data_IF_968459044642
#
_entry.id   IF_968459044642
#
_cell.length_a   1.000
_cell.length_b   1.000
_cell.length_c   1.000
_cell.angle_alpha   90.00
_cell.angle_beta   90.00
_cell.angle_gamma   90.00
#
_symmetry.space_group_name_H-M   'P 1'
#
loop_
_entity.id
_entity.type
_entity.pdbx_description
1 polymer ?
#
# COMPACT_ATOMS: atom_id res chain seq x y z
N UNK A 1 -13.38 -13.55 -13.04
CA UNK A 1 -12.48 -13.62 -14.47
C UNK A 1 -11.07 -13.27 -13.89
N UNK A 2 -11.57 -11.83 -13.34
CA UNK A 2 -9.49 -11.43 -13.29
C UNK A 2 -8.94 -12.25 -12.01
N UNK A 3 -9.09 -12.22 -10.75
CA UNK A 3 -9.27 -12.84 -9.48
C UNK A 3 -7.92 -14.14 -9.70
N UNK A 4 -8.79 -14.96 -10.76
CA UNK A 4 -8.10 -16.35 -11.08
C UNK A 4 -6.52 -16.41 -11.74
N UNK A 5 -6.74 -15.32 -13.06
CA UNK A 5 -5.39 -14.85 -13.46
C UNK A 5 -4.21 -14.14 -12.49
N UNK A 6 -4.64 -13.09 -11.53
CA UNK A 6 -3.85 -12.54 -10.16
C UNK A 6 -3.44 -13.82 -9.77
N UNK A 7 -4.28 -14.86 -9.27
CA UNK A 7 -3.39 -15.28 -7.92
C UNK A 7 -2.58 -16.68 -8.75
N UNK A 8 -2.87 -16.78 -10.19
CA UNK A 8 -2.09 -17.61 -11.12
C UNK A 8 -0.82 -16.58 -11.29
N UNK A 9 -0.54 -15.38 -11.36
CA UNK A 9 0.56 -14.58 -11.39
C UNK A 9 1.41 -14.88 -10.15
N UNK A 10 0.98 -14.27 -9.25
CA UNK A 10 1.34 -14.37 -7.65
C UNK A 10 1.83 -15.73 -7.18
N UNK A 11 0.94 -16.86 -8.16
CA UNK A 11 1.97 -18.46 -7.67
C UNK A 11 2.78 -18.38 -8.40
N UNK A 12 3.23 -17.91 -9.50
CA UNK A 12 3.85 -18.32 -10.23
C UNK A 12 5.03 -17.37 -9.90
N UNK A 13 5.02 -16.49 -9.42
CA UNK A 13 6.39 -15.34 -8.94
C UNK A 13 6.66 -15.99 -7.67
N UNK A 14 5.73 -16.63 -6.99
CA UNK A 14 6.20 -17.44 -5.65
C UNK A 14 6.76 -18.59 -5.68
N UNK A 15 6.57 -19.69 -6.74
CA UNK A 15 7.66 -20.97 -7.59
C UNK A 15 8.78 -20.36 -7.93
N UNK A 16 8.89 -19.19 -8.86
CA UNK A 16 9.66 -18.77 -9.34
C UNK A 16 11.09 -18.18 -8.68
N UNK A 17 10.52 -17.93 -7.33
CA UNK A 17 11.30 -17.44 -6.34
C UNK A 17 12.07 -18.58 -5.59
N UNK A 18 11.06 -19.50 -5.23
CA UNK A 18 11.32 -20.51 -4.64
C UNK A 18 12.48 -21.63 -5.70
N UNK A 19 12.19 -21.91 -6.80
CA UNK A 19 13.39 -22.05 -7.98
C UNK A 19 14.30 -21.40 -7.82
N UNK A 20 14.54 -20.33 -8.04
CA UNK A 20 15.55 -19.50 -7.78
C UNK A 20 16.72 -19.70 -6.84
N UNK A 21 15.92 -19.57 -5.37
CA UNK A 21 16.76 -19.90 -4.38
C UNK A 21 16.89 -21.34 -3.87
N UNK A 22 17.16 -22.10 -4.32
CA UNK A 22 17.44 -23.87 -4.33
C UNK A 22 18.44 -24.03 -5.58
N UNK A 23 18.60 -23.05 -6.68
CA UNK A 23 19.50 -22.99 -7.88
C UNK A 23 18.65 -23.98 -9.01
N UNK A 24 17.29 -24.00 -9.42
CA UNK A 24 16.76 -24.64 -10.36
C UNK A 24 16.52 -23.87 -11.07
N UNK A 25 16.42 -22.16 -11.25
CA UNK A 25 16.66 -21.25 -12.18
C UNK A 25 17.88 -20.65 -12.18
N UNK A 26 18.74 -20.03 -12.61
CA UNK A 26 19.76 -19.04 -13.13
C UNK A 26 19.27 -17.73 -13.22
N UNK A 27 18.21 -17.05 -12.13
CA UNK A 27 17.74 -15.75 -12.33
C UNK A 27 18.33 -15.24 -10.28
N UNK A 28 18.30 -13.95 -10.44
CA UNK A 28 17.91 -13.73 -9.28
C UNK A 28 17.23 -13.59 -8.03
N UNK A 29 16.86 -14.39 -7.09
CA UNK A 29 15.16 -14.48 -6.46
C UNK A 29 14.55 -13.31 -6.21
N UNK A 30 15.58 -12.62 -5.61
CA UNK A 30 14.86 -11.01 -5.64
C UNK A 30 14.03 -10.44 -6.78
N UNK A 31 14.09 -10.57 -8.20
CA UNK A 31 13.38 -9.83 -9.23
C UNK A 31 11.64 -11.17 -9.19
N UNK A 32 11.77 -12.36 -8.59
CA UNK A 32 10.48 -13.06 -8.50
C UNK A 32 9.63 -12.44 -7.75
N UNK A 33 10.23 -11.48 -6.05
CA UNK A 33 9.53 -11.17 -4.97
C UNK A 33 9.24 -9.60 -5.75
N UNK A 34 10.06 -9.25 -6.57
CA UNK A 34 9.33 -7.60 -6.91
C UNK A 34 8.48 -7.46 -7.96
N UNK A 35 8.25 -8.90 -8.55
CA UNK A 35 7.27 -9.54 -9.74
C UNK A 35 5.94 -10.00 -8.66
N UNK A 36 5.84 -10.17 -7.37
CA UNK A 36 5.17 -10.44 -6.68
C UNK A 36 4.96 -8.63 -6.15
N UNK A 37 5.62 -8.26 -5.73
CA UNK A 37 5.13 -7.13 -4.98
C UNK A 37 4.44 -5.90 -6.06
N UNK A 38 5.25 -5.78 -7.39
CA UNK A 38 4.30 -5.50 -8.83
C UNK A 38 3.09 -5.73 -9.05
N UNK A 39 2.66 -7.08 -8.91
CA UNK A 39 1.45 -7.56 -8.79
C UNK A 39 0.49 -6.99 -7.57
N UNK A 40 0.83 -7.11 -6.71
CA UNK A 40 -0.15 -6.54 -5.04
C UNK A 40 0.05 -5.00 -5.35
N UNK A 41 0.91 -3.84 -5.81
CA UNK A 41 1.11 -2.53 -5.89
C UNK A 41 0.07 -2.41 -7.05
N UNK A 42 -0.28 -3.15 -8.37
CA UNK A 42 -1.24 -2.92 -9.33
C UNK A 42 -2.08 -3.23 -8.33
N UNK A 43 -2.43 -4.04 -8.38
CA UNK A 43 -3.97 -4.00 -7.37
C UNK A 43 -4.30 -3.23 -6.43
N UNK A 44 -3.60 -2.70 -5.99
CA UNK A 44 -4.14 -1.42 -4.89
C UNK A 44 -4.47 -0.63 -5.68
N UNK A 45 -3.52 -0.23 -6.85
CA UNK A 45 -3.90 1.17 -7.47
C UNK A 45 -4.97 1.23 -8.16
N UNK A 46 -5.50 0.06 -8.58
CA UNK A 46 -7.27 -0.18 -9.15
C UNK A 46 -8.19 -0.17 -8.25
N UNK A 47 -7.74 -1.38 -6.81
CA UNK A 47 -8.60 -1.26 -6.24
C UNK A 47 -8.66 0.40 -5.51
N UNK A 48 -8.00 1.15 -4.98
CA UNK A 48 -7.76 2.57 -4.30
C UNK A 48 -8.64 3.33 -5.14
N UNK A 49 -8.40 3.58 -5.99
CA UNK A 49 -9.25 4.40 -7.15
C UNK A 49 -10.55 4.28 -7.36
N UNK A 50 -10.95 3.38 -6.53
CA UNK A 50 -12.73 3.16 -6.89
C UNK A 50 -12.92 3.24 -5.38
N UNK A 51 -12.45 2.60 -4.54
CA UNK A 51 -12.66 2.37 -3.32
C UNK A 51 -12.37 3.21 -2.06
N UNK A 52 -11.41 4.42 -2.26
CA UNK A 52 -11.21 5.66 -1.72
C UNK A 52 -12.22 6.38 -1.60
N UNK A 53 -12.53 7.33 -3.33
CA UNK A 53 -13.26 8.01 -3.53
C UNK A 53 -14.94 7.36 -3.29
N UNK A 54 -14.83 6.56 -3.31
CA UNK A 54 -16.56 5.99 -2.79
C UNK A 54 -16.83 5.61 -1.52
N UNK A 55 -15.73 5.60 -0.70
CA UNK A 55 -15.88 5.78 0.94
C UNK A 55 -16.04 7.11 1.28
N UNK A 56 -15.14 7.87 0.37
CA UNK A 56 -15.22 9.65 1.08
C UNK A 56 -16.46 9.87 0.62
N UNK A 57 -17.15 9.80 -0.32
CA UNK A 57 -18.52 10.27 -1.05
C UNK A 57 -19.45 9.91 -0.27
N UNK A 58 -19.77 8.47 -0.20
CA UNK A 58 -20.43 8.25 0.89
C UNK A 58 -20.43 8.51 2.24
N UNK A 59 -19.40 9.01 2.85
CA UNK A 59 -19.62 9.56 4.27
C UNK A 59 -19.75 10.86 4.13
N UNK A 60 -19.58 11.49 3.13
CA UNK A 60 -19.72 13.09 3.02
C UNK A 60 -20.66 13.35 1.60
N UNK A 61 -21.94 13.39 2.36
CA UNK A 61 -22.88 14.07 1.41
C UNK A 61 -22.91 15.02 0.49
N UNK A 62 -23.32 14.98 -0.45
CA UNK A 62 -23.70 16.10 -1.73
C UNK A 62 -22.47 16.64 -2.07
N UNK A 63 -21.14 15.23 -1.99
CA UNK A 63 -19.83 15.77 -2.78
C UNK A 63 -19.86 14.55 -4.03
N UNK A 64 -19.54 15.11 -4.74
CA UNK A 64 -18.61 14.16 -6.16
C UNK A 64 -17.40 14.43 -6.09
N UNK A 65 -16.92 13.67 -5.68
CA UNK A 65 -15.27 13.05 -6.15
C UNK A 65 -15.10 13.08 -7.86
N UNK A 66 -14.39 13.78 -8.63
CA UNK A 66 -14.67 13.67 -9.75
C UNK A 66 -13.16 13.83 -10.36
N UNK A 67 -12.45 12.27 -10.40
CA UNK A 67 -10.92 12.13 -11.33
C UNK A 67 -11.31 12.62 -12.81
N UNK A 68 -10.27 13.12 -13.54
CA UNK A 68 -10.72 12.67 -14.86
C UNK A 68 -10.41 11.69 -15.19
N UNK A 69 -10.73 10.90 -16.34
CA UNK A 69 -10.89 9.63 -16.94
C UNK A 69 -9.35 9.38 -17.31
N UNK A 70 -8.56 10.69 -18.22
CA UNK A 70 -7.23 10.41 -18.58
C UNK A 70 -6.31 10.20 -17.87
N UNK A 71 -6.67 11.32 -16.67
CA UNK A 71 -5.54 10.73 -15.40
C UNK A 71 -5.67 9.53 -14.17
N UNK A 72 -6.49 9.04 -14.67
CA UNK A 72 -7.18 7.46 -14.07
C UNK A 72 -6.58 6.74 -14.88
N UNK A 73 -6.58 6.34 -16.16
CA UNK A 73 -6.25 5.72 -17.02
C UNK A 73 -4.31 5.97 -17.45
N UNK A 74 -3.75 7.12 -17.68
CA UNK A 74 -2.71 7.56 -17.15
C UNK A 74 -1.82 6.85 -16.32
N UNK A 75 -2.43 7.41 -15.12
CA UNK A 75 -1.89 6.29 -13.48
C UNK A 75 -1.94 4.94 -13.65
N UNK A 76 -2.51 4.19 -14.16
CA UNK A 76 -2.75 3.29 -14.20
C UNK A 76 -1.56 2.75 -14.76
N UNK A 77 -1.48 3.10 -16.45
CA UNK A 77 -0.37 2.99 -17.66
C UNK A 77 0.91 2.63 -17.11
N UNK A 78 0.87 4.16 -16.60
CA UNK A 78 2.38 4.50 -16.39
C UNK A 78 2.67 4.07 -15.08
N UNK A 79 2.44 3.43 -14.29
CA UNK A 79 2.34 2.57 -13.12
C UNK A 79 2.71 1.21 -14.08
N UNK A 80 1.74 0.37 -14.51
CA UNK A 80 1.92 -0.81 -15.09
C UNK A 80 3.03 -1.22 -15.91
N UNK A 81 3.48 0.19 -16.61
CA UNK A 81 4.46 -0.06 -17.65
C UNK A 81 5.64 -0.13 -16.58
N UNK A 82 5.97 1.10 -16.12
CA UNK A 82 6.84 1.06 -14.90
C UNK A 82 7.30 0.13 -14.01
N UNK A 83 6.65 -0.49 -13.49
CA UNK A 83 6.60 -1.60 -12.37
C UNK A 83 7.19 -3.11 -13.86
N UNK A 84 6.78 -3.20 -14.95
CA UNK A 84 7.08 -4.46 -15.37
C UNK A 84 8.80 -3.85 -15.88
N UNK A 85 8.84 -2.50 -16.54
CA UNK A 85 10.59 -1.96 -16.23
C UNK A 85 11.21 -2.19 -15.41
N UNK A 86 10.60 -2.19 -14.72
CA UNK A 86 11.57 -1.94 -12.98
C UNK A 86 11.60 -4.01 -12.80
N UNK A 87 10.82 -4.89 -13.06
CA UNK A 87 10.99 -6.04 -12.53
C UNK A 87 12.30 -7.06 -14.03
N UNK A 88 11.67 -6.58 -15.49
CA UNK A 88 12.28 -7.13 -16.53
C UNK A 88 13.73 -6.51 -17.02
N UNK A 89 14.01 -5.15 -16.55
CA UNK A 89 15.40 -4.46 -17.26
C UNK A 89 15.99 -4.40 -16.36
N UNK A 90 17.51 -3.81 -16.46
CA UNK A 90 18.27 -3.40 -15.39
C UNK A 90 17.87 -2.06 -15.35
N UNK A 91 18.34 -1.90 -14.05
CA UNK A 91 18.43 0.00 -13.66
C UNK A 91 18.57 0.72 -15.04
N UNK A 92 17.81 1.41 -15.45
CA UNK A 92 17.94 2.60 -16.76
C UNK A 92 17.11 3.72 -16.45
N UNK A 93 17.53 4.99 -16.80
CA UNK A 93 16.46 5.89 -17.02
C UNK A 93 15.55 6.08 -17.66
N UNK A 94 15.59 5.68 -18.58
CA UNK A 94 13.67 5.33 -19.02
C UNK A 94 12.87 4.98 -17.78
N UNK A 95 13.33 4.07 -17.01
CA UNK A 95 12.89 3.25 -16.24
C UNK A 95 12.35 4.31 -15.01
N UNK A 96 13.42 4.89 -15.11
CA UNK A 96 13.48 6.25 -13.67
C UNK A 96 12.33 7.46 -14.45
N UNK A 97 11.92 7.81 -15.41
CA UNK A 97 10.99 8.13 -16.07
C UNK A 97 10.27 8.02 -15.98
N UNK A 98 9.43 7.13 -16.36
CA UNK A 98 8.37 6.15 -15.58
C UNK A 98 7.77 6.25 -14.48
N UNK A 99 9.02 5.81 -13.75
CA UNK A 99 8.02 5.76 -12.12
C UNK A 99 8.02 7.60 -11.92
N UNK A 100 8.65 8.07 -12.39
CA UNK A 100 8.81 9.80 -11.71
C UNK A 100 7.51 10.46 -12.44
N UNK A 101 7.31 10.06 -13.75
CA UNK A 101 5.71 9.93 -14.13
C UNK A 101 4.39 9.23 -13.46
N UNK A 102 4.46 8.00 -13.25
CA UNK A 102 3.69 7.04 -12.57
C UNK A 102 3.85 8.63 -10.95
N UNK A 103 4.31 8.45 -10.34
CA UNK A 103 4.39 9.39 -9.09
C UNK A 103 3.59 11.09 -9.04
N UNK A 104 4.11 11.06 -10.00
CA UNK A 104 3.44 12.95 -10.51
C UNK A 104 2.05 12.63 -10.94
N UNK A 105 1.39 11.63 -11.58
CA UNK A 105 -0.07 10.79 -11.70
C UNK A 105 -0.95 10.49 -10.78
N UNK A 106 0.06 9.51 -9.68
CA UNK A 106 -0.39 9.38 -8.48
C UNK A 106 -0.62 10.41 -7.24
N UNK A 107 0.09 11.30 -7.43
CA UNK A 107 0.30 12.33 -6.32
C UNK A 107 -0.91 13.74 -6.99
N UNK A 108 -1.21 13.62 -8.50
CA UNK A 108 -3.03 14.36 -8.76
C UNK A 108 -3.66 13.82 -8.85
N UNK A 109 -3.32 12.44 -8.50
CA UNK A 109 -4.95 11.41 -8.33
C UNK A 109 -5.41 11.39 -7.15
N UNK A 110 -4.45 11.51 -6.18
CA UNK A 110 -4.37 11.56 -4.86
C UNK A 110 -5.14 13.50 -4.37
N UNK A 111 -4.77 13.87 -4.54
CA UNK A 111 -5.17 15.71 -5.00
C UNK A 111 -6.97 15.85 -5.28
N UNK A 112 -7.17 14.83 -6.47
CA UNK A 112 -8.32 14.97 -6.62
C UNK A 112 -9.95 14.18 -5.69
N UNK A 113 -9.07 13.63 -4.61
CA UNK A 113 -9.78 12.77 -3.82
C UNK A 113 -9.70 13.58 -2.48
N UNK A 114 -9.20 14.63 -2.67
CA UNK A 114 -9.28 15.76 -1.16
C UNK A 114 -8.99 15.18 0.25
N UNK A 115 -7.86 14.97 0.60
CA UNK A 115 -7.46 13.99 1.62
C UNK A 115 -8.22 15.10 3.04
N UNK A 116 -7.55 16.39 2.77
CA UNK A 116 -7.85 17.16 4.05
C UNK A 116 -9.29 17.47 4.34
N UNK A 117 -10.58 16.82 3.82
CA UNK A 117 -11.59 16.67 3.96
C UNK A 117 -12.12 15.78 4.46
N UNK A 118 -11.12 14.25 4.74
CA UNK A 118 -10.97 13.40 5.49
C UNK A 118 -10.59 13.53 7.16
N UNK A 119 -9.95 14.41 7.54
CA UNK A 119 -9.03 14.83 8.63
C UNK A 119 -9.80 14.57 9.72
N UNK A 120 -11.10 14.96 9.67
CA UNK A 120 -11.84 14.23 11.06
C UNK A 120 -12.50 12.96 11.42
N UNK A 121 -12.00 12.47 10.24
CA UNK A 121 -12.56 10.83 9.95
C UNK A 121 -11.44 9.66 10.21
N UNK A 122 -11.16 9.07 11.00
CA UNK A 122 -10.01 8.79 10.70
C UNK A 122 -9.95 7.24 10.08
N UNK A 123 -11.48 6.56 9.71
CA UNK A 123 -11.21 5.54 9.07
C UNK A 123 -11.40 5.53 7.59
N UNK A 124 -11.43 7.20 7.19
CA UNK A 124 -11.21 7.50 5.90
C UNK A 124 -9.56 8.27 5.83
N UNK A 125 -9.04 9.22 6.73
CA UNK A 125 -7.90 9.74 6.33
C UNK A 125 -6.75 8.33 6.30
N UNK A 126 -6.73 7.59 6.72
CA UNK A 126 -5.89 6.58 6.69
C UNK A 126 -5.72 5.73 5.75
N UNK A 127 -6.54 5.29 4.76
CA UNK A 127 -6.68 5.43 3.39
C UNK A 127 -5.74 5.95 2.36
N UNK A 128 -6.01 7.65 2.99
CA UNK A 128 -5.21 8.50 2.19
C UNK A 128 -4.27 8.42 2.25
N UNK A 129 -3.81 7.95 3.51
CA UNK A 129 -2.35 8.78 4.56
C UNK A 129 -1.66 7.36 3.47
N UNK A 130 -2.35 6.40 3.41
CA UNK A 130 -1.42 4.65 2.97
C UNK A 130 -0.56 5.06 1.54
N UNK A 131 -2.05 5.71 0.79
CA UNK A 131 -2.15 5.76 -0.70
C UNK A 131 -1.10 6.83 -0.93
N UNK A 132 -0.86 7.65 0.09
CA UNK A 132 0.30 9.02 -0.42
C UNK A 132 1.60 8.02 -0.40
N UNK A 133 1.88 7.30 0.43
CA UNK A 133 2.90 6.19 0.37
C UNK A 133 3.28 5.37 -1.03
N UNK A 134 2.60 5.32 -2.29
CA UNK A 134 2.28 5.19 -3.57
C UNK A 134 3.54 6.21 -4.33
N UNK A 135 2.67 7.66 -4.47
CA UNK A 135 3.62 8.44 -5.24
C UNK A 135 5.34 8.64 -4.73
N UNK A 136 5.09 8.27 -3.63
CA UNK A 136 6.83 8.22 -2.64
C UNK A 136 7.61 6.94 -3.06
N UNK A 137 7.22 5.77 -2.79
CA UNK A 137 7.64 4.58 -3.46
C UNK A 137 7.88 4.68 -5.22
N UNK A 138 7.12 5.18 -5.30
CA UNK A 138 7.64 5.15 -7.18
C UNK A 138 8.67 6.30 -7.18
N UNK A 139 8.41 7.76 -6.58
CA UNK A 139 9.82 8.39 -6.82
C UNK A 139 10.96 8.06 -6.47
N UNK A 140 10.74 7.26 -5.24
CA UNK A 140 12.40 6.42 -4.75
C UNK A 140 12.59 5.54 -5.35
N UNK A 141 12.01 4.40 -6.14
CA UNK A 141 11.86 3.77 -7.37
C UNK A 141 12.74 4.32 -8.51
N UNK A 142 12.19 5.42 -8.69
CA UNK A 142 13.03 6.22 -9.56
C UNK A 142 14.07 6.95 -9.66
N UNK A 143 14.80 7.59 -8.34
CA UNK A 143 15.53 7.58 -7.65
C UNK A 143 17.08 6.61 -7.60
N UNK A 144 16.23 5.57 -7.11
CA UNK A 144 17.27 4.29 -7.38
C UNK A 144 17.53 3.46 -8.06
N UNK A 145 16.51 3.74 -9.84
CA UNK A 145 17.21 3.48 -11.06
C UNK A 145 18.00 4.52 -11.05
N UNK A 146 18.54 5.53 -10.98
CA UNK A 146 19.83 6.63 -11.31
C UNK A 146 20.78 6.29 -10.55
N UNK A 147 20.93 5.67 -9.13
CA UNK A 147 21.65 4.79 -8.09
C UNK A 147 21.63 6.15 -6.85
N UNK A 148 21.16 6.99 -7.08
CA UNK A 148 21.10 7.70 -6.01
C UNK A 148 20.17 7.77 -4.43
N UNK A 149 20.12 5.94 -4.56
CA UNK A 149 18.95 5.71 -3.26
C UNK A 149 19.25 4.26 -3.46
N UNK A 150 19.03 3.43 -2.59
CA UNK A 150 18.57 1.95 -2.19
C UNK A 150 17.86 2.03 -2.92
N UNK A 151 17.52 0.55 -3.67
CA UNK A 151 15.80 0.07 -3.97
C UNK A 151 15.38 -0.08 -2.98
N UNK A 152 15.57 -0.58 -1.89
CA UNK A 152 14.89 -0.94 -0.60
C UNK A 152 14.11 -0.08 -0.41
N UNK A 153 14.39 1.48 -0.04
CA UNK A 153 13.60 2.49 -0.01
C UNK A 153 12.33 2.52 -0.45
N UNK A 154 12.04 2.48 -1.45
CA UNK A 154 11.05 2.68 -2.65
C UNK A 154 10.19 1.45 -2.41
N UNK A 155 11.04 0.05 -2.08
CA UNK A 155 10.09 -1.46 -1.96
C UNK A 155 8.96 -1.15 -0.83
N UNK A 156 9.84 -0.48 -0.13
CA UNK A 156 9.12 -0.48 1.78
C UNK A 156 8.64 0.93 1.92
N UNK A 157 8.41 1.87 0.93
CA UNK A 157 7.48 3.00 1.02
C UNK A 157 6.21 2.31 0.44
N UNK A 158 6.58 1.64 -0.69
CA UNK A 158 5.23 0.32 -1.18
C UNK A 158 4.78 -0.47 0.07
N UNK A 159 5.67 -1.26 0.37
CA UNK A 159 5.36 -2.41 1.24
C UNK A 159 4.87 -2.12 2.45
N UNK A 160 5.07 -1.35 3.22
CA UNK A 160 5.24 -1.22 4.25
C UNK A 160 4.47 0.25 4.95
N UNK A 161 4.28 1.55 3.98
CA UNK A 161 3.73 2.78 3.81
C UNK A 161 2.38 2.49 2.64
N UNK A 162 2.17 1.77 1.78
CA UNK A 162 1.23 1.91 1.16
C UNK A 162 0.50 0.67 1.50
N UNK A 163 0.92 -1.03 1.29
CA UNK A 163 0.21 -2.18 0.94
C UNK A 163 -0.13 -2.17 3.02
N UNK A 164 0.80 -1.82 4.22
CA UNK A 164 -0.19 -2.28 5.25
C UNK A 164 -0.55 -0.91 5.70
N UNK A 165 -0.83 -0.41 5.02
CA UNK A 165 -1.27 0.96 5.82
C UNK A 165 -3.11 1.15 4.92
N UNK A 166 -2.96 0.53 3.51
CA UNK A 166 -4.29 0.18 3.25
C UNK A 166 -4.88 -1.20 4.08
N UNK A 167 -3.82 -2.19 3.95
CA UNK A 167 -4.57 -3.09 4.73
C UNK A 167 -5.36 -2.90 6.09
N UNK A 168 -4.62 -2.25 6.87
CA UNK A 168 -5.01 -1.71 8.35
C UNK A 168 -5.91 -1.13 8.15
N UNK A 169 -6.38 -0.40 7.63
CA UNK A 169 -7.41 0.51 7.13
C UNK A 169 -8.62 -0.01 6.19
N UNK A 170 -8.75 -0.98 5.51
CA UNK A 170 -9.47 -1.91 4.86
C UNK A 170 -9.67 -2.62 5.79
N UNK A 171 -9.49 -3.44 6.53
CA UNK A 171 -9.75 -4.33 7.22
C UNK A 171 -10.33 -3.98 8.80
N UNK A 172 -9.71 -2.69 9.28
CA UNK A 172 -10.67 -2.33 10.16
C UNK A 172 -12.10 -1.89 9.81
N UNK A 173 -12.39 -1.04 8.70
CA UNK A 173 -13.39 -1.13 7.97
C UNK A 173 -14.65 -2.45 7.54
N UNK A 174 -13.75 -2.96 7.01
CA UNK A 174 -14.96 -4.25 6.51
C UNK A 174 -15.11 -5.25 7.82
N UNK A 175 -14.24 -5.35 9.02
CA UNK A 175 -14.51 -6.00 10.25
C UNK A 175 -16.00 -5.28 10.98
N UNK A 176 -15.57 -4.13 11.08
CA UNK A 176 -17.33 -3.38 11.17
C UNK A 176 -18.34 -3.96 10.53
N UNK A 177 -18.70 -3.51 9.17
CA UNK A 177 -19.01 -3.47 8.81
C UNK A 177 -19.82 -4.93 8.48
N UNK A 178 -19.03 -5.86 8.06
CA UNK A 178 -19.14 -7.18 8.73
C UNK A 178 -19.42 -8.23 10.15
N UNK A 179 -19.08 -7.40 10.74
CA UNK A 179 -20.21 -7.59 12.33
C UNK A 179 -20.85 -6.75 12.68
N UNK A 180 -21.71 -5.72 11.93
CA UNK A 180 -22.78 -4.92 11.83
C UNK A 180 -22.41 -3.73 12.98
N UNK A 181 -21.35 -3.12 13.31
CA UNK A 181 -20.61 -2.29 14.00
C UNK A 181 -21.22 -0.97 13.60
N UNK A 182 -21.12 0.40 14.04
CA UNK A 182 -20.93 1.67 13.48
C UNK A 182 -19.66 1.56 12.66
N UNK A 183 -19.33 2.73 11.72
CA UNK A 183 -18.20 2.99 11.47
C UNK A 183 -17.41 4.43 11.74
N UNK A 184 -17.03 4.24 13.27
CA UNK A 184 -16.89 4.97 13.95
C UNK A 184 -15.42 3.89 14.87
N UNK A 185 -14.42 4.56 14.51
CA UNK A 185 -12.88 4.15 14.96
C UNK A 185 -12.80 4.10 16.15
N UNK A 186 -12.00 3.07 17.25
CA UNK A 186 -11.76 3.86 18.73
C UNK A 186 -10.29 4.58 18.50
N UNK A 187 -9.64 4.52 19.78
CA UNK A 187 -8.30 5.56 19.92
C UNK A 187 -7.01 4.19 19.43
N UNK A 188 -7.62 3.00 19.96
CA UNK A 188 -6.90 1.57 19.54
C UNK A 188 -6.99 1.46 18.48
N UNK A 189 -7.61 1.67 17.17
CA UNK A 189 -7.48 1.58 16.14
C UNK A 189 -6.84 2.94 15.28
N UNK A 190 -7.10 3.83 15.95
CA UNK A 190 -6.31 5.20 15.98
C UNK A 190 -4.78 5.16 15.53
N UNK A 191 -4.65 4.36 17.31
CA UNK A 191 -2.81 4.14 17.60
C UNK A 191 -2.81 2.93 16.80
N UNK A 192 -3.18 2.07 16.03
CA UNK A 192 -3.11 1.27 15.19
C UNK A 192 -2.51 1.56 14.16
N UNK A 193 -3.54 2.52 13.31
CA UNK A 193 -3.16 3.44 12.05
C UNK A 193 -1.72 4.05 12.27
N UNK A 194 -1.72 4.96 13.26
CA UNK A 194 -0.33 5.91 13.69
C UNK A 194 0.66 4.81 13.80
N UNK A 195 0.94 4.09 14.59
CA UNK A 195 1.76 2.61 14.69
C UNK A 195 2.06 2.05 13.07
N UNK A 196 1.26 1.91 12.30
CA UNK A 196 1.55 1.30 10.73
C UNK A 196 2.16 2.74 9.45
N UNK A 197 1.54 3.64 10.50
CA UNK A 197 2.42 5.17 9.57
C UNK A 197 3.80 5.50 10.06
N UNK A 198 3.87 5.14 11.21
CA UNK A 198 5.35 5.79 12.28
C UNK A 198 6.23 4.45 11.43
N UNK A 199 5.86 3.01 11.29
CA UNK A 199 6.85 1.84 11.28
C UNK A 199 7.66 2.02 9.74
N UNK A 200 6.29 2.29 8.84
CA UNK A 200 6.72 2.90 7.34
C UNK A 200 7.73 4.37 7.64
N UNK A 201 7.45 5.37 8.26
CA UNK A 201 8.63 6.58 8.54
C UNK A 201 9.81 5.92 9.10
N UNK A 202 9.98 5.01 9.60
CA UNK A 202 11.31 4.66 10.20
C UNK A 202 12.17 3.65 9.51
N UNK A 203 11.07 2.97 8.92
CA UNK A 203 11.74 1.80 7.64
C UNK A 203 12.62 2.64 6.85
N UNK A 204 11.81 3.76 6.18
CA UNK A 204 12.29 4.38 4.96
C UNK A 204 13.36 5.79 5.16
N UNK A 205 12.56 6.78 5.67
CA UNK A 205 13.09 7.99 6.35
C UNK A 205 14.12 7.73 7.09
N UNK A 206 14.10 7.34 8.11
CA UNK A 206 15.35 7.02 9.18
C UNK A 206 16.95 6.56 8.51
N UNK A 207 16.57 6.10 7.45
CA UNK A 207 17.94 5.30 6.99
C UNK A 207 18.69 5.96 5.92
N UNK A 208 17.55 7.50 5.44
CA UNK A 208 17.86 8.43 4.37
C UNK A 208 18.91 8.89 5.35
N UNK A 209 18.35 9.43 6.19
CA UNK A 209 18.98 10.91 7.12
C UNK A 209 19.92 10.46 8.49
N UNK A 210 19.48 9.52 8.72
CA UNK A 210 20.59 9.02 9.84
C UNK A 210 20.86 7.31 9.39
N UNK A 211 21.79 7.20 8.16
CA UNK A 211 22.31 5.89 7.74
C UNK A 211 23.08 5.24 9.18
N UNK A 212 23.76 5.91 10.13
CA UNK A 212 24.11 5.33 11.22
C UNK A 212 23.30 4.32 12.47
N UNK A 213 22.10 4.99 12.53
CA UNK A 213 21.09 4.38 13.32
C UNK A 213 19.89 3.43 12.37
N UNK A 214 20.50 2.49 11.10
CA UNK A 214 19.83 2.12 10.18
C UNK A 214 19.02 0.51 11.19
N UNK A 215 19.99 0.06 11.92
CA UNK A 215 19.88 -0.82 12.82
C UNK A 215 18.59 -0.85 13.92
N UNK A 216 18.47 0.33 14.32
CA UNK A 216 17.79 0.70 15.80
C UNK A 216 16.25 1.38 14.69
N UNK A 217 16.48 1.61 13.73
CA UNK A 217 15.04 2.10 13.03
C UNK A 217 14.45 1.00 12.37
N UNK A 218 15.18 0.09 12.31
CA UNK A 218 14.67 -0.75 11.54
C UNK A 218 13.95 -2.02 12.89
N UNK A 219 14.05 -1.74 13.89
CA UNK A 219 13.79 -2.38 15.53
C UNK A 219 12.39 -2.02 15.60
N UNK A 220 12.68 -0.15 15.62
CA UNK A 220 11.78 0.95 15.81
C UNK A 220 10.34 0.52 15.12
N UNK A 221 10.86 -0.08 13.81
CA UNK A 221 9.59 0.14 12.38
C UNK A 221 8.84 -1.54 12.52
N UNK A 222 9.95 -2.60 12.71
CA UNK A 222 9.37 -3.87 12.79
C UNK A 222 8.29 -3.69 14.50
N UNK A 223 8.81 -3.62 15.52
CA UNK A 223 7.70 -3.35 17.04
C UNK A 223 6.55 -2.15 16.56
N UNK A 224 6.81 -1.44 15.93
CA UNK A 224 5.84 -0.45 15.59
C UNK A 224 4.38 -1.53 14.95
N UNK A 225 5.07 -1.51 13.78
CA UNK A 225 4.11 -2.72 13.30
C UNK A 225 3.04 -3.78 13.75
N UNK A 226 4.24 -4.65 14.36
CA UNK A 226 3.90 -5.68 15.00
C UNK A 226 2.78 -5.66 16.12
N UNK A 227 2.80 -4.31 16.88
CA UNK A 227 2.17 -3.83 17.84
C UNK A 227 0.99 -3.35 16.97
N UNK A 228 0.86 -2.82 15.91
CA UNK A 228 0.03 -2.44 15.23
C UNK A 228 -1.27 -3.44 15.02
N UNK A 229 -0.41 -4.73 14.62
CA UNK A 229 -1.46 -5.60 13.99
C UNK A 229 -1.57 -6.79 15.24
N UNK A 230 -1.02 -6.89 16.31
CA UNK A 230 -1.30 -7.38 17.68
C UNK A 230 -2.56 -6.57 18.22
N UNK A 231 -2.75 -4.83 18.56
CA UNK A 231 -3.99 -4.36 18.74
C UNK A 231 -5.07 -4.87 17.80
N UNK A 232 -4.68 -4.56 16.23
CA UNK A 232 -5.74 -4.93 15.29
C UNK A 232 -6.62 -6.33 15.40
N UNK A 233 -5.78 -7.64 16.02
CA UNK A 233 -6.29 -8.60 16.60
C UNK A 233 -6.93 -9.16 17.95
N UNK A 234 -6.28 -8.07 19.14
CA UNK A 234 -6.92 -7.91 20.05
C UNK A 234 -8.29 -7.27 19.54
N UNK A 235 -8.76 -6.70 19.16
CA UNK A 235 -9.92 -5.58 19.17
C UNK A 235 -10.83 -6.29 18.53
N UNK A 236 -10.10 -6.92 17.37
CA UNK A 236 -11.32 -7.40 16.31
C UNK A 236 -11.45 -8.77 16.25
N UNK A 237 -10.59 -9.77 16.67
CA UNK A 237 -11.32 -11.27 16.94
C UNK A 237 -12.57 -11.52 17.91
N UNK A 238 -12.28 -10.98 19.11
CA UNK A 238 -13.75 -11.08 19.84
C UNK A 238 -15.16 -10.86 18.90
N UNK A 239 -15.01 -9.59 18.20
CA UNK A 239 -15.62 -9.22 17.22
C UNK A 239 -16.61 -10.80 15.69
N UNK A 240 -14.86 -10.67 15.60
CA UNK A 240 -15.57 -11.59 14.40
C UNK A 240 -15.68 -13.09 14.69
N UNK A 241 -15.20 -13.84 15.95
CA UNK A 241 -15.77 -15.01 16.32
C UNK A 241 -17.16 -15.09 16.79
N UNK A 242 -17.66 -13.58 17.30
CA UNK A 242 -19.26 -13.56 17.54
C UNK A 242 -20.31 -13.39 16.62
N UNK A 243 -21.53 -13.41 16.69
CA UNK A 243 -22.57 -13.27 15.68
C UNK A 243 -22.69 -11.87 16.09
N UNK A 244 -23.03 -11.08 14.39
CA UNK A 244 -23.14 -10.03 14.42
C UNK A 244 -24.28 -8.82 15.54
N UNK A 245 -23.98 -8.34 15.38
CA UNK A 245 -23.98 -6.79 16.18
C UNK A 245 -26.01 -6.62 16.51
N UNK A 246 -26.35 -6.47 15.16
CA UNK A 246 -27.03 -6.04 14.20
C UNK A 246 -28.09 -7.98 14.45
N UNK A 247 -28.10 -8.95 14.47
CA UNK A 247 -28.61 -9.74 14.62
C UNK A 247 -29.15 -10.44 13.01
N UNK A 248 -28.08 -9.74 12.14
CA UNK A 248 -28.60 -10.62 10.79
C UNK A 248 -27.27 -11.65 10.09
N UNK A 249 -27.63 -12.41 9.59
CA UNK A 249 -26.37 -12.65 8.57
C UNK A 249 -24.94 -12.81 8.85
N UNK A 250 -24.71 -13.40 9.06
CA UNK A 250 -22.66 -13.47 9.70
C UNK A 250 -21.97 -13.56 10.69
#
# INVERSE_FOLDING_TARGET
MPLGAILLLLATANVTFHAAAVGWLSIDPLRALHAGLALVVMIECVIAGRVIPAFTMSALPGRQLKVPAWLERSTLAATALSLASWVLLPANPATAAGFALAALLHAARLWHWQPWRTRARPILWVLHAAYAWLPVGCWLLAWAQLGGVAASAGIHALAVGATAGLIVGMVTRTARGHTGRPLKVSRLEVAAYLLVAGAAIARVLLPLVAPAHTVEGLVVAAAAWATAFALYLWVFTPWLLSTRLDGKDG
#
